data_IF_552537478427
#
_entry.id   IF_552537478427
#
_cell.length_a   1.000
_cell.length_b   1.000
_cell.length_c   1.000
_cell.angle_alpha   90.00
_cell.angle_beta   90.00
_cell.angle_gamma   90.00
#
_symmetry.space_group_name_H-M   'P 1'
#
loop_
_entity.id
_entity.type
_entity.pdbx_description
1 polymer ?
#
# COMPACT_ATOMS: atom_id res chain seq x y z
N UNK A 1 1.85 21.22 -62.84
CA UNK A 1 1.35 22.87 -61.45
C UNK A 1 0.77 22.31 -60.56
N UNK A 2 -0.92 21.72 -61.37
CA UNK A 2 -1.30 21.59 -60.16
C UNK A 2 -1.07 20.09 -58.97
N UNK A 3 -0.39 19.15 -59.94
CA UNK A 3 -0.13 17.90 -58.78
C UNK A 3 0.70 18.65 -57.40
N UNK A 4 1.43 19.64 -57.46
CA UNK A 4 2.38 19.90 -56.42
C UNK A 4 1.14 20.30 -55.93
N UNK A 5 0.76 21.86 -55.96
CA UNK A 5 -0.66 21.83 -54.99
C UNK A 5 -1.54 21.40 -54.51
N UNK A 6 -2.02 20.07 -54.88
CA UNK A 6 -3.10 19.26 -54.02
C UNK A 6 -2.16 18.31 -53.74
N UNK A 7 -0.71 17.81 -53.55
CA UNK A 7 0.09 17.51 -52.41
C UNK A 7 0.70 18.08 -51.27
N UNK A 8 0.45 19.38 -51.04
CA UNK A 8 0.61 20.58 -50.58
C UNK A 8 -0.90 20.69 -49.91
N UNK A 9 -1.96 20.82 -50.37
CA UNK A 9 -3.23 20.86 -49.71
C UNK A 9 -3.54 19.59 -48.95
N UNK A 10 -2.83 18.17 -49.27
CA UNK A 10 -3.20 16.95 -48.51
C UNK A 10 -2.23 16.86 -47.10
N UNK A 11 -1.00 17.63 -47.36
CA UNK A 11 -0.17 17.38 -46.01
C UNK A 11 -0.54 18.67 -45.17
N UNK A 12 -1.04 19.91 -45.69
CA UNK A 12 -1.95 20.41 -44.84
C UNK A 12 -3.10 20.42 -43.84
N UNK A 13 -3.67 19.66 -45.14
CA UNK A 13 -4.83 19.19 -43.96
C UNK A 13 -4.80 17.84 -43.10
N UNK A 14 -4.05 16.52 -43.22
CA UNK A 14 -3.28 15.91 -42.09
C UNK A 14 -2.06 16.50 -41.09
N UNK A 15 -1.39 17.76 -41.19
CA UNK A 15 -1.10 18.47 -39.65
C UNK A 15 -1.87 18.83 -39.24
N UNK A 16 -3.41 19.22 -39.75
CA UNK A 16 -4.36 20.18 -38.80
C UNK A 16 -5.21 19.35 -38.19
N UNK A 17 -4.97 17.83 -38.59
CA UNK A 17 -6.13 16.73 -38.13
C UNK A 17 -5.03 16.60 -36.88
N UNK A 18 -3.93 16.28 -37.13
CA UNK A 18 -2.94 15.75 -36.06
C UNK A 18 -2.61 16.55 -34.66
N UNK A 19 -2.50 18.02 -35.07
CA UNK A 19 -3.11 19.19 -34.14
C UNK A 19 -3.94 18.91 -33.20
N UNK A 20 -4.60 18.67 -33.65
CA UNK A 20 -6.42 18.52 -33.23
C UNK A 20 -6.35 17.01 -32.25
N UNK A 21 -5.50 15.91 -33.09
CA UNK A 21 -5.61 14.74 -32.68
C UNK A 21 -4.76 14.93 -30.60
N UNK A 22 -3.65 15.65 -30.98
CA UNK A 22 -2.92 15.70 -30.29
C UNK A 22 -3.38 16.80 -28.78
N UNK A 23 -3.70 17.74 -29.43
CA UNK A 23 -4.97 18.61 -28.26
C UNK A 23 -5.86 17.65 -27.63
N UNK A 24 -6.43 16.67 -28.37
CA UNK A 24 -7.73 16.08 -27.35
C UNK A 24 -7.07 14.83 -26.84
N UNK A 25 -5.69 14.51 -27.25
CA UNK A 25 -4.65 13.37 -26.17
C UNK A 25 -4.21 14.05 -25.16
N UNK A 26 -3.70 15.02 -24.98
CA UNK A 26 -3.11 15.86 -23.99
C UNK A 26 -4.31 15.94 -23.03
N UNK A 27 -5.49 16.40 -22.83
CA UNK A 27 -6.81 16.50 -22.21
C UNK A 27 -7.01 15.39 -21.74
N UNK A 28 -6.75 14.39 -22.61
CA UNK A 28 -7.39 13.08 -22.41
C UNK A 28 -6.36 12.52 -20.90
N UNK A 29 -5.40 12.45 -21.71
CA UNK A 29 -3.99 12.32 -20.74
C UNK A 29 -4.17 12.74 -19.22
N UNK A 30 -3.97 14.34 -19.32
CA UNK A 30 -4.21 14.98 -17.88
C UNK A 30 -5.16 14.52 -17.12
N UNK A 31 -6.59 14.36 -17.93
CA UNK A 31 -7.44 14.19 -16.79
C UNK A 31 -7.36 12.60 -16.27
N UNK A 32 -6.96 11.49 -16.95
CA UNK A 32 -6.68 10.35 -16.80
C UNK A 32 -5.39 10.23 -15.72
N UNK A 33 -4.10 10.78 -15.85
CA UNK A 33 -3.09 11.14 -14.54
C UNK A 33 -3.68 11.70 -13.30
N UNK A 34 -4.45 12.37 -13.77
CA UNK A 34 -5.19 13.08 -12.26
C UNK A 34 -5.78 11.88 -11.28
N UNK A 35 -6.95 11.14 -12.34
CA UNK A 35 -7.31 9.93 -11.76
C UNK A 35 -6.69 9.05 -10.82
N UNK A 36 -5.03 8.75 -12.04
CA UNK A 36 -4.83 7.95 -11.47
C UNK A 36 -3.97 8.13 -10.39
N UNK A 37 -3.46 9.30 -10.13
CA UNK A 37 -2.65 10.17 -8.86
C UNK A 37 -3.70 9.74 -7.60
N UNK A 38 -4.88 10.04 -7.87
CA UNK A 38 -5.72 9.93 -6.99
C UNK A 38 -5.98 8.57 -6.36
N UNK A 39 -6.55 7.75 -7.44
CA UNK A 39 -6.41 6.50 -6.53
C UNK A 39 -4.67 5.37 -6.23
N UNK A 40 -4.00 6.20 -7.05
CA UNK A 40 -2.50 5.87 -5.78
C UNK A 40 -2.19 6.28 -4.77
N UNK A 41 -2.95 7.13 -4.52
CA UNK A 41 -2.75 7.70 -2.83
C UNK A 41 -3.81 6.88 -2.06
N UNK A 42 -4.74 6.86 -2.44
CA UNK A 42 -5.35 5.97 -1.59
C UNK A 42 -4.89 4.37 -1.41
N UNK A 43 -4.56 3.92 -2.48
CA UNK A 43 -3.63 2.47 -2.39
C UNK A 43 -2.43 2.29 -1.48
N UNK A 44 -1.96 3.42 -1.52
CA UNK A 44 -0.71 3.68 -0.76
C UNK A 44 -0.86 4.10 0.64
N UNK A 45 -1.59 4.66 1.23
CA UNK A 45 -2.60 5.23 1.95
C UNK A 45 -3.12 3.75 3.00
N UNK A 46 -3.94 3.07 2.26
CA UNK A 46 -4.40 1.45 2.80
C UNK A 46 -3.14 0.91 2.82
N UNK A 47 -1.86 0.44 1.88
CA UNK A 47 -1.30 -0.34 2.01
C UNK A 47 -0.23 -0.07 3.29
N UNK A 48 0.20 1.31 3.48
CA UNK A 48 0.61 1.83 4.82
C UNK A 48 0.09 1.56 5.73
N UNK A 49 -1.22 1.44 6.38
CA UNK A 49 -1.86 1.02 7.43
C UNK A 49 -2.35 -0.37 7.59
N UNK A 50 -2.05 -1.53 6.56
CA UNK A 50 -2.30 -2.61 6.48
C UNK A 50 -0.92 -3.12 7.29
N UNK A 51 0.16 -2.38 6.52
CA UNK A 51 1.66 -2.35 7.12
C UNK A 51 2.02 -2.66 8.41
N UNK A 52 1.18 -1.45 9.07
CA UNK A 52 1.17 -1.34 10.26
C UNK A 52 0.58 -1.93 11.11
N UNK A 53 -0.53 -2.46 10.88
CA UNK A 53 -1.22 -3.11 11.72
C UNK A 53 -0.68 -4.52 11.54
N UNK A 54 -0.30 -5.33 10.34
CA UNK A 54 0.61 -6.76 10.42
C UNK A 54 1.89 -6.40 11.15
N UNK A 55 2.87 -5.43 11.04
CA UNK A 55 3.49 -5.08 12.19
C UNK A 55 3.08 -5.15 14.10
N UNK A 56 2.21 -4.50 13.75
CA UNK A 56 1.65 -4.72 14.97
C UNK A 56 0.95 -6.05 15.88
N UNK A 57 0.47 -6.89 14.62
CA UNK A 57 0.02 -8.22 15.58
C UNK A 57 1.29 -9.26 15.27
N UNK A 58 2.46 -8.81 14.35
CA UNK A 58 3.93 -10.12 15.11
C UNK A 58 4.22 -9.70 15.74
N UNK A 59 4.40 -7.91 16.81
CA UNK A 59 4.77 -7.88 18.08
C UNK A 59 3.92 -8.67 18.71
N UNK A 60 2.39 -8.33 19.00
CA UNK A 60 1.80 -8.76 19.58
C UNK A 60 1.86 -10.65 19.73
N UNK A 61 2.29 -11.40 18.30
CA UNK A 61 2.01 -12.62 18.62
C UNK A 61 3.37 -13.18 18.97
N UNK A 62 4.50 -11.95 19.15
CA UNK A 62 5.78 -12.54 19.72
C UNK A 62 5.86 -12.28 21.32
N UNK A 63 4.93 -11.30 21.84
CA UNK A 63 5.07 -11.05 23.10
C UNK A 63 4.57 -12.34 23.58
N UNK A 64 3.28 -12.95 23.11
CA UNK A 64 3.10 -13.79 23.39
C UNK A 64 2.98 -15.48 23.20
N UNK A 65 4.43 -15.34 22.42
CA UNK A 65 5.12 -16.62 22.23
C UNK A 65 6.32 -16.38 23.30
N UNK A 66 6.88 -15.16 23.49
CA UNK A 66 7.70 -15.06 24.72
C UNK A 66 7.30 -15.37 25.95
N UNK A 67 6.10 -14.84 26.20
CA UNK A 67 5.54 -15.02 27.72
C UNK A 67 5.09 -16.60 27.93
N UNK A 68 4.67 -17.44 27.12
CA UNK A 68 4.25 -18.73 26.48
C UNK A 68 5.53 -19.72 27.23
N UNK A 69 7.02 -19.35 26.13
CA UNK A 69 8.43 -19.54 26.36
C UNK A 69 8.70 -19.61 27.80
N UNK A 70 8.71 -18.04 28.15
CA UNK A 70 9.20 -18.21 29.87
C UNK A 70 8.14 -18.64 30.66
N UNK A 71 7.06 -19.04 30.75
CA UNK A 71 6.25 -19.66 31.88
C UNK A 71 6.60 -20.99 31.59
N UNK A 72 6.90 -21.58 30.70
CA UNK A 72 7.10 -22.99 30.19
C UNK A 72 8.62 -23.49 30.91
N UNK A 73 9.64 -22.46 30.58
CA UNK A 73 10.78 -22.33 31.31
C UNK A 73 10.81 -22.23 32.50
N UNK A 74 9.66 -21.26 32.97
CA UNK A 74 9.77 -21.23 34.43
C UNK A 74 9.14 -22.64 34.85
N UNK A 75 8.27 -22.93 34.47
CA UNK A 75 7.80 -24.80 35.38
C UNK A 75 8.66 -25.94 35.34
N UNK A 76 9.39 -26.29 33.63
CA UNK A 76 10.12 -27.04 33.86
C UNK A 76 11.70 -27.13 34.26
N UNK A 77 12.27 -25.76 33.81
CA UNK A 77 13.67 -25.95 34.19
C UNK A 77 14.01 -25.03 35.82
N UNK A 78 13.39 -23.95 35.97
CA UNK A 78 13.42 -23.81 36.97
C UNK A 78 12.73 -24.27 38.20
N UNK A 79 11.92 -24.98 38.03
CA UNK A 79 10.77 -25.91 38.88
C UNK A 79 9.91 -24.98 39.72
N UNK A 80 9.64 -23.81 39.05
CA UNK A 80 9.09 -22.58 39.95
C UNK A 80 7.27 -23.21 39.81
N UNK A 81 6.94 -22.90 40.97
CA UNK A 81 5.41 -23.43 41.52
C UNK A 81 4.88 -22.03 41.71
N UNK A 82 3.56 -22.32 41.52
CA UNK A 82 2.40 -21.16 41.63
C UNK A 82 1.83 -21.42 42.96
N UNK A 83 2.53 -19.84 43.61
CA UNK A 83 2.35 -20.19 44.99
C UNK A 83 1.10 -20.73 45.32
N UNK A 84 0.70 -22.07 46.12
CA UNK A 84 -0.81 -21.91 46.96
C UNK A 84 -0.95 -21.50 47.55
N UNK A 85 -2.36 -20.83 47.49
CA UNK A 85 -3.51 -20.19 48.37
C UNK A 85 -2.95 -20.65 50.06
N UNK A 86 -2.17 -20.57 50.84
CA UNK A 86 -1.82 -20.84 51.96
C UNK A 86 -2.44 -19.65 52.75
N UNK A 87 -3.51 -20.68 53.98
CA UNK A 87 -4.03 -19.74 54.70
C UNK A 87 -3.26 -18.74 54.74
N UNK A 88 -4.06 -17.80 54.76
CA UNK A 88 -3.70 -16.22 55.58
C UNK A 88 -3.04 -16.56 57.48
N UNK A 89 -1.56 -16.79 57.44
CA UNK A 89 -0.79 -16.82 58.83
C UNK A 89 -1.19 -15.17 59.04
N UNK A 90 -1.81 -14.91 59.91
CA UNK A 90 -2.31 -13.75 60.76
C UNK A 90 -1.18 -14.05 61.96
N UNK A 91 -0.17 -13.02 61.69
CA UNK A 91 1.22 -12.58 62.63
C UNK A 91 0.53 -11.67 63.74
#
# INVERSE_FOLDING_TARGET
MLAILKKKFIINILLIISIVSISLLSIHWHHQMYLLHKNEKIVKSSHERINALNRQLMMEYSELESGITIYQKSKEELLMFVPTETEEVSI
#
